data_IF_710267553856
#
_entry.id   IF_710267553856
#
_cell.length_a   1.000
_cell.length_b   1.000
_cell.length_c   1.000
_cell.angle_alpha   90.00
_cell.angle_beta   90.00
_cell.angle_gamma   90.00
#
_symmetry.space_group_name_H-M   'P 1'
#
loop_
_entity.id
_entity.type
_entity.pdbx_description
1 polymer ?
#
# COMPACT_ATOMS: atom_id res chain seq x y z
N UNK A 1 22.75 5.97 -5.51
CA UNK A 1 21.67 6.80 -5.69
C UNK A 1 20.43 6.34 -6.24
N UNK A 2 19.53 6.02 -6.31
CA UNK A 2 18.64 5.38 -6.34
C UNK A 2 17.65 6.13 -7.44
N UNK A 3 17.64 6.34 -8.40
CA UNK A 3 16.46 7.17 -9.67
C UNK A 3 15.54 5.76 -10.07
N UNK A 4 14.44 6.76 -9.70
CA UNK A 4 13.05 5.84 -9.94
C UNK A 4 12.63 7.11 -11.12
N UNK A 5 12.74 6.67 -12.43
CA UNK A 5 12.17 7.37 -13.51
C UNK A 5 11.53 6.51 -14.84
N UNK A 6 10.67 7.31 -15.55
CA UNK A 6 9.72 6.15 -16.25
C UNK A 6 8.81 7.62 -17.16
N UNK A 7 7.86 7.01 -17.85
CA UNK A 7 6.87 7.84 -18.17
C UNK A 7 5.12 7.58 -17.06
N UNK A 8 4.44 8.53 -17.83
CA UNK A 8 3.45 9.03 -16.88
C UNK A 8 2.09 7.89 -17.60
N UNK A 9 2.39 7.55 -18.44
CA UNK A 9 1.04 6.52 -19.20
C UNK A 9 1.20 5.01 -18.60
N UNK A 10 2.37 4.94 -18.66
CA UNK A 10 2.92 3.35 -18.21
C UNK A 10 2.79 3.54 -16.52
N UNK A 11 2.63 4.13 -15.33
CA UNK A 11 2.15 4.01 -14.19
C UNK A 11 0.75 4.64 -13.98
N UNK A 12 0.30 5.87 -14.29
CA UNK A 12 -0.42 6.88 -14.10
C UNK A 12 -0.16 7.87 -12.88
N UNK A 13 -0.26 9.44 -13.10
CA UNK A 13 0.27 10.08 -12.43
C UNK A 13 0.18 10.18 -11.13
N UNK A 14 -1.53 9.50 -10.82
CA UNK A 14 -1.56 8.75 -9.44
C UNK A 14 -1.11 8.15 -8.27
N UNK A 15 -0.63 6.80 -9.49
CA UNK A 15 0.42 6.10 -8.85
C UNK A 15 1.97 6.47 -8.39
N UNK A 16 2.23 7.94 -8.96
CA UNK A 16 2.82 7.79 -9.03
C UNK A 16 3.58 8.75 -8.00
N UNK A 17 2.48 9.65 -7.49
CA UNK A 17 1.96 10.38 -6.15
C UNK A 17 2.03 9.86 -4.93
N UNK A 18 1.96 8.71 -5.01
CA UNK A 18 1.28 7.82 -4.15
C UNK A 18 2.68 6.96 -3.74
N UNK A 19 3.68 6.47 -4.53
CA UNK A 19 5.02 6.00 -3.84
C UNK A 19 5.96 6.82 -3.13
N UNK A 20 5.98 7.87 -2.80
CA UNK A 20 6.92 8.97 -2.41
C UNK A 20 6.11 8.62 -0.74
N UNK A 21 4.79 8.91 -0.72
CA UNK A 21 3.93 8.56 0.62
C UNK A 21 4.20 7.37 1.11
N UNK A 22 3.78 6.25 0.81
CA UNK A 22 4.00 4.75 0.82
C UNK A 22 5.22 4.48 1.26
N UNK A 23 5.95 5.07 0.88
CA UNK A 23 7.49 4.76 1.04
C UNK A 23 8.28 5.77 2.50
N UNK A 24 7.55 6.58 2.50
CA UNK A 24 7.70 7.53 2.93
C UNK A 24 9.28 8.69 2.62
N UNK A 25 9.56 8.94 1.46
CA UNK A 25 10.53 8.90 0.86
C UNK A 25 10.23 10.70 1.19
N UNK A 26 11.43 10.96 1.19
CA UNK A 26 12.58 12.70 0.83
C UNK A 26 12.81 13.00 0.08
N UNK A 27 12.28 13.78 -1.52
CA UNK A 27 12.75 13.95 -2.42
C UNK A 27 11.88 15.09 -3.24
N UNK A 28 12.41 15.08 -4.76
CA UNK A 28 11.82 15.83 -5.78
C UNK A 28 11.15 14.86 -6.63
N UNK A 29 10.01 14.87 -6.74
CA UNK A 29 8.93 14.36 -7.94
C UNK A 29 9.03 14.99 -9.15
N UNK A 30 9.98 14.93 -10.33
CA UNK A 30 9.80 15.87 -11.18
C UNK A 30 8.48 14.91 -12.36
N UNK A 31 7.85 16.19 -12.94
CA UNK A 31 7.02 15.19 -13.95
C UNK A 31 7.04 16.39 -15.11
N UNK A 32 7.59 15.93 -16.28
CA UNK A 32 7.31 17.20 -17.70
C UNK A 32 6.79 16.18 -18.52
N UNK A 33 5.51 17.04 -19.36
CA UNK A 33 5.04 17.13 -20.53
C UNK A 33 5.50 17.22 -21.97
N UNK A 34 5.49 17.83 -22.70
CA UNK A 34 6.08 18.68 -23.94
C UNK A 34 5.90 19.94 -24.20
N UNK A 35 5.24 20.49 -23.67
CA UNK A 35 5.22 21.87 -23.03
C UNK A 35 5.15 22.35 -21.79
N UNK A 36 5.16 21.62 -20.33
CA UNK A 36 5.21 21.84 -18.86
C UNK A 36 5.74 20.98 -18.23
N UNK A 37 6.59 21.81 -17.52
CA UNK A 37 7.05 21.74 -16.13
C UNK A 37 6.61 21.00 -14.99
N UNK A 38 6.48 20.23 -14.19
CA UNK A 38 5.74 19.98 -12.95
C UNK A 38 6.64 19.38 -11.92
N UNK A 39 6.99 20.55 -10.69
CA UNK A 39 7.58 19.61 -9.98
C UNK A 39 7.25 19.44 -8.47
N UNK A 40 7.34 18.46 -7.58
CA UNK A 40 6.81 18.27 -6.41
C UNK A 40 7.60 17.28 -4.92
N UNK A 41 7.56 18.50 -4.24
CA UNK A 41 8.47 18.12 -3.50
C UNK A 41 8.23 17.50 -2.26
N UNK A 42 8.55 16.05 -2.22
CA UNK A 42 8.15 15.60 -0.32
C UNK A 42 9.38 15.40 0.73
N UNK A 43 8.71 15.85 2.03
CA UNK A 43 9.63 15.43 3.42
C UNK A 43 8.81 14.11 4.17
N UNK A 44 9.76 13.42 4.43
CA UNK A 44 9.01 12.07 4.72
C UNK A 44 7.69 11.49 4.51
N UNK A 45 7.67 11.63 3.22
CA UNK A 45 6.16 11.25 2.41
C UNK A 45 5.67 12.26 1.98
N UNK A 46 5.16 13.39 3.17
CA UNK A 46 4.55 14.03 2.87
C UNK A 46 4.48 15.57 1.82
N UNK A 47 3.62 15.33 1.20
CA UNK A 47 3.72 16.58 -0.22
C UNK A 47 4.39 17.95 0.70
N UNK A 48 4.88 18.80 0.61
CA UNK A 48 5.05 19.93 1.26
C UNK A 48 5.36 21.52 0.07
N UNK A 49 5.72 20.74 -0.99
CA UNK A 49 5.61 22.17 -1.99
C UNK A 49 5.18 21.44 -3.41
N UNK A 50 4.42 22.25 -4.23
CA UNK A 50 4.16 22.15 -5.66
C UNK A 50 4.10 23.09 -6.46
N UNK A 51 4.81 22.97 -7.63
CA UNK A 51 5.05 24.35 -8.67
C UNK A 51 4.99 23.92 -9.99
N UNK A 52 4.01 24.61 -10.96
CA UNK A 52 4.35 23.97 -12.15
C UNK A 52 3.89 25.30 -13.16
N UNK A 53 5.52 26.13 -13.51
CA UNK A 53 5.54 27.18 -14.21
C UNK A 53 4.91 28.49 -13.49
N UNK A 54 3.70 29.04 -13.36
CA UNK A 54 3.72 30.29 -12.72
C UNK A 54 2.66 29.90 -11.35
N UNK A 55 1.90 28.39 -11.15
CA UNK A 55 1.30 27.94 -10.42
C UNK A 55 2.05 27.65 -9.56
N UNK A 56 1.60 27.65 -8.57
CA UNK A 56 2.27 27.12 -7.00
C UNK A 56 0.91 26.32 -6.27
N UNK A 57 1.80 25.75 -5.15
CA UNK A 57 0.25 25.35 -4.43
C UNK A 57 -0.74 24.45 -5.04
N UNK A 58 -1.72 24.21 -4.35
CA UNK A 58 -3.04 23.54 -4.83
C UNK A 58 -3.53 23.37 -6.39
N UNK A 59 -3.34 24.59 -6.92
CA UNK A 59 -3.30 25.04 -8.17
C UNK A 59 -2.55 24.07 -8.83
N UNK A 60 -0.69 23.91 -8.95
CA UNK A 60 0.16 23.37 -9.29
C UNK A 60 -0.30 22.01 -9.82
N UNK A 61 -0.72 21.20 -8.30
CA UNK A 61 -0.92 19.98 -7.79
C UNK A 61 -2.24 19.55 -8.71
N UNK A 62 -3.74 20.56 -8.80
CA UNK A 62 -4.44 19.95 -9.21
C UNK A 62 -3.97 20.21 -10.98
N UNK A 63 -3.54 20.68 -11.62
CA UNK A 63 -2.61 20.84 -12.81
C UNK A 63 -2.05 19.33 -13.30
N UNK A 64 -1.18 19.42 -12.41
CA UNK A 64 -0.39 18.07 -12.69
C UNK A 64 -0.84 16.75 -13.02
N UNK A 65 -1.98 16.76 -11.76
CA UNK A 65 -2.81 15.53 -11.44
C UNK A 65 -3.46 15.23 -12.46
N UNK A 66 -3.78 16.54 -13.74
CA UNK A 66 -4.82 15.92 -14.98
C UNK A 66 -3.92 15.18 -16.11
N UNK A 67 -2.68 15.46 -15.82
CA UNK A 67 -1.43 14.81 -17.04
C UNK A 67 -1.66 13.20 -16.65
N UNK A 68 -2.02 12.65 -17.82
CA UNK A 68 -2.12 11.31 -18.71
C UNK A 68 -0.64 11.01 -19.48
N UNK A 69 -0.03 11.54 -19.50
CA UNK A 69 1.16 11.33 -20.78
C UNK A 69 2.34 12.15 -19.81
N UNK A 70 3.28 11.79 -20.82
CA UNK A 70 4.83 12.67 -19.96
C UNK A 70 5.97 11.41 -19.75
N UNK A 71 7.23 12.16 -18.95
CA UNK A 71 8.06 11.33 -17.92
C UNK A 71 8.35 11.92 -16.75
N UNK A 72 8.70 11.16 -15.90
CA UNK A 72 9.40 11.69 -14.31
C UNK A 72 10.53 11.16 -14.09
N UNK A 73 10.77 11.84 -13.01
CA UNK A 73 12.07 11.42 -12.16
C UNK A 73 11.52 12.01 -10.97
N UNK A 74 11.87 11.18 -9.81
CA UNK A 74 12.40 11.20 -8.47
C UNK A 74 13.73 11.03 -8.41
N UNK A 75 14.45 12.41 -7.70
CA UNK A 75 15.69 12.13 -7.14
C UNK A 75 15.45 12.64 -5.45
N UNK A 76 15.94 11.70 -4.76
CA UNK A 76 16.25 11.15 -3.51
C UNK A 76 16.68 12.61 -2.74
N UNK A 77 16.82 12.65 -1.68
CA UNK A 77 17.15 13.94 -0.89
C UNK A 77 17.50 15.29 -0.94
N UNK A 78 16.80 15.72 -2.17
CA UNK A 78 16.27 16.97 -2.87
C UNK A 78 15.60 17.52 -1.49
N UNK A 79 16.04 18.44 -1.01
CA UNK A 79 14.92 19.13 0.27
C UNK A 79 14.74 20.26 -0.48
N UNK A 80 13.50 20.67 -0.26
CA UNK A 80 12.92 21.90 -0.52
C UNK A 80 13.92 23.27 0.05
N UNK A 81 14.35 24.21 -0.96
CA UNK A 81 15.45 25.16 -0.59
C UNK A 81 14.52 26.36 -0.23
N UNK A 82 14.50 26.60 0.92
CA UNK A 82 13.92 27.89 1.44
C UNK A 82 12.74 27.92 1.25
N UNK A 83 12.02 27.74 0.61
CA UNK A 83 10.66 28.06 -0.12
C UNK A 83 9.75 27.83 0.87
N UNK A 84 8.15 28.48 0.18
CA UNK A 84 7.23 28.03 0.88
C UNK A 84 6.73 26.41 1.01
N UNK A 85 6.21 25.92 2.47
CA UNK A 85 6.15 24.74 2.50
C UNK A 85 4.79 25.11 2.89
N UNK A 86 3.46 24.42 2.09
CA UNK A 86 2.18 24.54 2.05
C UNK A 86 1.37 23.35 3.02
N UNK A 87 1.72 22.81 3.96
CA UNK A 87 1.13 21.74 4.87
C UNK A 87 -0.23 21.57 4.78
N UNK A 88 -0.95 22.23 3.93
CA UNK A 88 -2.34 21.32 3.42
C UNK A 88 -2.03 21.10 2.05
N UNK A 89 -1.08 21.27 1.33
CA UNK A 89 -0.83 20.46 -0.05
C UNK A 89 -1.24 18.61 0.40
N UNK A 90 -0.22 18.21 1.38
CA UNK A 90 -0.74 17.03 1.73
C UNK A 90 -1.97 16.45 1.58
N UNK A 91 -2.88 17.44 2.50
CA UNK A 91 -3.97 16.97 3.27
C UNK A 91 -4.88 16.82 1.41
N UNK A 92 -4.53 17.72 0.47
CA UNK A 92 -5.36 18.04 -0.60
C UNK A 92 -4.89 16.81 -1.53
N UNK A 93 -3.59 16.31 -1.53
CA UNK A 93 -3.19 15.05 -1.95
C UNK A 93 -4.15 13.76 -2.68
N UNK A 94 -4.13 13.77 -0.72
CA UNK A 94 -4.72 12.57 -0.17
C UNK A 94 -6.65 12.41 -0.30
N UNK A 95 -7.31 13.52 -0.36
CA UNK A 95 -8.41 13.44 -0.39
C UNK A 95 -8.53 13.91 -2.09
N UNK A 96 -7.93 14.17 -2.78
CA UNK A 96 -8.05 13.85 -4.30
C UNK A 96 -7.42 12.86 -5.13
N UNK A 97 -6.95 11.80 -4.25
CA UNK A 97 -6.57 10.46 -4.25
C UNK A 97 -7.69 9.66 -3.97
N UNK A 98 -8.11 10.43 -3.04
CA UNK A 98 -9.13 8.98 -2.32
C UNK A 98 -10.55 9.36 -3.33
N UNK A 99 -10.60 10.46 -3.94
CA UNK A 99 -12.01 10.79 -4.40
C UNK A 99 -11.93 10.12 -6.02
N UNK A 100 -10.41 10.09 -6.19
CA UNK A 100 -10.05 9.40 -7.96
C UNK A 100 -10.42 7.64 -7.38
N UNK A 101 -9.58 7.29 -6.51
CA UNK A 101 -10.32 5.54 -6.06
C UNK A 101 -11.62 5.26 -5.91
N UNK A 102 -11.70 6.30 -5.44
CA UNK A 102 -14.07 5.83 -5.16
C UNK A 102 -14.50 5.97 -6.72
N UNK A 103 -13.70 7.21 -7.35
CA UNK A 103 -14.61 6.74 -8.85
C UNK A 103 -14.40 5.97 -9.40
N UNK A 104 -13.33 5.17 -9.00
CA UNK A 104 -12.74 4.30 -10.18
C UNK A 104 -13.56 2.81 -9.48
N UNK A 105 -13.74 2.26 -8.24
CA UNK A 105 -14.45 1.21 -7.68
C UNK A 105 -16.02 1.57 -8.10
N UNK A 106 -16.85 2.78 -8.03
CA UNK A 106 -17.87 3.10 -8.65
C UNK A 106 -18.18 2.09 -10.10
N UNK A 107 -17.20 2.65 -10.65
CA UNK A 107 -16.59 2.75 -12.23
C UNK A 107 -16.42 1.09 -12.76
N UNK A 108 -15.60 0.43 -12.16
CA UNK A 108 -15.67 -0.68 -11.85
C UNK A 108 -16.98 -1.80 -11.45
N UNK A 109 -17.70 -1.46 -10.75
CA UNK A 109 -18.76 -1.73 -10.25
C UNK A 109 -19.80 -2.07 -11.56
N UNK A 110 -19.77 -0.74 -12.17
CA UNK A 110 -20.44 -0.16 -13.29
C UNK A 110 -20.40 -1.16 -14.37
N UNK A 111 -19.49 -2.17 -14.76
CA UNK A 111 -19.06 -3.37 -15.86
C UNK A 111 -18.26 -2.56 -16.76
N UNK A 112 -17.38 -0.95 -16.80
CA UNK A 112 -16.64 -0.85 -17.56
C UNK A 112 -15.18 -1.13 -17.72
N UNK A 113 -14.83 -1.66 -18.83
CA UNK A 113 -13.08 -2.32 -18.53
C UNK A 113 -12.07 -1.36 -18.83
N UNK A 114 -11.57 -0.90 -17.31
CA UNK A 114 -10.52 -0.36 -17.25
C UNK A 114 -9.54 -0.90 -17.86
N UNK A 115 -7.96 -0.29 -18.27
CA UNK A 115 -7.11 -1.64 -19.14
C UNK A 115 -6.19 -1.79 -17.71
N UNK A 116 -6.06 -3.38 -17.24
CA UNK A 116 -4.94 -3.30 -16.87
C UNK A 116 -3.98 -3.19 -16.21
N UNK A 117 -3.77 -2.00 -15.56
CA UNK A 117 -2.64 -1.34 -15.15
C UNK A 117 -1.51 -2.60 -14.14
N UNK A 118 -2.13 -3.77 -13.80
CA UNK A 118 -1.47 -4.42 -12.92
C UNK A 118 0.06 -5.29 -14.21
N UNK A 119 -0.21 -5.25 -15.28
CA UNK A 119 0.54 -6.31 -15.84
C UNK A 119 1.81 -5.16 -16.42
N UNK A 120 2.07 -3.69 -16.11
CA UNK A 120 2.89 -3.42 -16.59
C UNK A 120 4.14 -2.92 -15.55
N UNK A 121 3.83 -3.03 -14.77
CA UNK A 121 4.59 -2.80 -13.50
C UNK A 121 5.72 -4.13 -13.14
N UNK A 122 5.50 -4.99 -13.74
CA UNK A 122 6.63 -6.21 -13.22
C UNK A 122 7.79 -6.10 -14.54
N UNK A 123 8.00 -5.50 -15.67
CA UNK A 123 8.85 -5.64 -16.68
C UNK A 123 9.79 -4.50 -16.67
N UNK A 124 9.95 -3.84 -15.80
CA UNK A 124 10.44 -2.30 -15.77
C UNK A 124 11.34 -1.79 -14.14
N UNK A 125 10.76 -2.90 -13.24
CA UNK A 125 11.85 -2.53 -12.01
C UNK A 125 13.65 -3.37 -11.85
N UNK A 126 14.64 -2.62 -12.63
CA UNK A 126 15.72 -3.35 -12.52
C UNK A 126 15.63 -3.59 -10.54
N UNK A 127 16.31 -4.47 -10.87
CA UNK A 127 16.34 -5.42 -9.35
C UNK A 127 17.06 -4.72 -8.70
N UNK A 128 16.99 -3.92 -7.57
CA UNK A 128 17.88 -3.40 -6.22
C UNK A 128 18.28 -5.10 -5.92
N UNK A 129 19.71 -5.22 -6.22
CA UNK A 129 20.90 -6.17 -5.70
C UNK A 129 20.65 -5.58 -4.40
N UNK A 130 20.05 -6.76 -3.39
CA UNK A 130 19.92 -7.62 -2.58
C UNK A 130 19.77 -8.96 -2.47
N UNK A 131 20.36 -10.05 -2.97
CA UNK A 131 19.73 -11.41 -3.10
C UNK A 131 18.89 -11.61 -1.82
N UNK A 132 17.35 -12.39 -2.51
CA UNK A 132 16.52 -12.77 -1.41
C UNK A 132 17.21 -13.54 -0.54
N UNK A 133 17.74 -13.37 0.81
CA UNK A 133 17.54 -14.50 1.78
C UNK A 133 16.67 -15.61 1.30
N UNK A 134 16.99 -16.46 0.75
CA UNK A 134 16.17 -17.53 0.23
C UNK A 134 16.20 -18.35 1.98
N UNK A 135 15.24 -18.05 3.08
CA UNK A 135 14.86 -18.87 3.72
C UNK A 135 14.89 -20.11 3.17
N UNK A 136 15.67 -21.22 3.88
CA UNK A 136 15.70 -22.29 3.79
C UNK A 136 14.27 -22.83 3.43
N UNK A 137 14.03 -23.60 2.31
CA UNK A 137 12.94 -24.51 2.29
C UNK A 137 12.88 -26.11 3.11
N UNK A 138 12.83 -25.25 4.97
CA UNK A 138 12.46 -26.54 5.70
C UNK A 138 10.50 -26.41 6.00
N UNK A 139 10.18 -27.74 5.58
CA UNK A 139 8.81 -28.55 5.85
C UNK A 139 7.33 -27.97 5.85
N UNK A 140 7.27 -27.60 4.03
CA UNK A 140 5.90 -27.47 4.18
C UNK A 140 4.92 -29.38 4.61
N UNK A 141 4.75 -28.95 6.31
CA UNK A 141 4.03 -29.62 6.64
C UNK A 141 2.53 -30.03 5.79
N UNK A 142 2.27 -31.04 5.46
CA UNK A 142 0.78 -31.56 4.81
C UNK A 142 -0.23 -31.57 5.50
N UNK A 143 -0.53 -30.98 6.65
CA UNK A 143 -1.29 -31.57 7.73
C UNK A 143 -2.61 -30.72 6.51
N UNK A 144 -3.88 -31.71 7.14
CA UNK A 144 -5.21 -31.79 6.51
C UNK A 144 -5.31 -30.16 6.76
N UNK A 145 -6.49 -29.43 5.63
CA UNK A 145 -6.67 -27.95 6.16
C UNK A 145 -7.15 -28.20 7.48
N UNK A 146 -7.53 -26.77 7.87
CA UNK A 146 -8.00 -26.64 9.24
C UNK A 146 -9.87 -27.16 8.90
N UNK A 147 -10.80 -27.43 9.40
CA UNK A 147 -11.89 -27.95 9.25
C UNK A 147 -12.83 -26.18 8.60
N UNK A 148 -13.86 -26.74 7.57
CA UNK A 148 -14.87 -26.40 6.93
C UNK A 148 -14.83 -24.84 5.90
N UNK A 149 -14.02 -23.60 6.96
CA UNK A 149 -14.42 -22.51 6.17
C UNK A 149 -13.02 -22.20 6.15
N UNK A 150 -11.85 -22.32 6.62
CA UNK A 150 -10.55 -21.80 6.92
C UNK A 150 -9.84 -22.52 5.62
N UNK A 151 -9.68 -21.31 4.84
CA UNK A 151 -8.75 -21.56 3.61
C UNK A 151 -6.84 -21.74 4.06
N UNK A 152 -6.31 -20.82 4.69
CA UNK A 152 -5.25 -21.09 5.67
C UNK A 152 -4.65 -19.70 6.57
N UNK A 153 -3.49 -20.00 7.33
CA UNK A 153 -3.58 -19.26 8.31
C UNK A 153 -1.80 -19.39 8.36
N UNK A 154 -1.53 -18.28 9.07
CA UNK A 154 0.00 -17.87 9.52
C UNK A 154 0.45 -17.22 10.43
N UNK A 155 1.16 -17.02 11.34
CA UNK A 155 2.17 -16.36 12.09
C UNK A 155 3.17 -15.69 10.87
N UNK A 156 2.93 -13.93 11.01
CA UNK A 156 3.70 -13.18 10.68
C UNK A 156 4.14 -12.38 11.60
N UNK A 157 5.48 -12.23 11.10
CA UNK A 157 6.14 -10.90 11.57
C UNK A 157 5.73 -9.44 11.52
N UNK A 158 5.86 -8.30 12.44
CA UNK A 158 5.20 -6.90 11.86
C UNK A 158 5.39 -6.64 10.52
N UNK A 159 5.94 -7.14 9.66
CA UNK A 159 6.31 -6.86 8.43
C UNK A 159 5.33 -7.23 7.19
N UNK A 160 4.34 -8.04 7.82
CA UNK A 160 4.05 -9.43 7.12
C UNK A 160 4.46 -10.03 6.48
N UNK A 161 5.48 -10.65 7.10
CA UNK A 161 6.58 -12.13 6.22
C UNK A 161 5.76 -13.17 6.84
N UNK A 162 5.42 -14.21 6.53
CA UNK A 162 5.22 -15.87 7.20
C UNK A 162 6.20 -16.11 7.74
N UNK A 163 5.94 -16.35 9.25
CA UNK A 163 7.33 -16.99 10.05
C UNK A 163 7.01 -18.53 9.80
N UNK A 164 5.38 -19.01 10.11
CA UNK A 164 5.19 -20.16 9.31
C UNK A 164 3.70 -19.92 8.88
N UNK A 165 3.30 -21.04 7.85
CA UNK A 165 2.15 -21.16 7.25
C UNK A 165 1.18 -22.10 6.93
N UNK A 166 0.05 -21.96 6.68
CA UNK A 166 -0.34 -23.40 6.33
C UNK A 166 -1.48 -23.37 5.45
N UNK A 167 -1.93 -24.29 4.22
CA UNK A 167 -3.17 -23.72 3.46
C UNK A 167 -2.83 -22.80 2.47
N UNK A 168 -3.44 -22.22 1.67
CA UNK A 168 -3.88 -21.21 1.13
C UNK A 168 -3.10 -20.28 1.16
N UNK A 169 -2.60 -19.82 2.25
CA UNK A 169 -2.20 -18.13 2.89
C UNK A 169 -1.06 -17.78 2.15
N UNK A 170 -1.34 -16.70 1.38
CA UNK A 170 -0.69 -15.60 0.46
C UNK A 170 0.06 -14.60 0.93
N UNK A 171 1.64 -14.44 0.14
CA UNK A 171 2.04 -13.52 0.42
C UNK A 171 1.23 -12.19 0.09
N UNK A 172 0.52 -11.61 -0.13
CA UNK A 172 -0.53 -10.73 0.00
C UNK A 172 -1.35 -10.87 1.30
N UNK A 173 -1.62 -11.36 1.37
CA UNK A 173 -2.69 -11.60 2.92
C UNK A 173 -1.87 -10.88 4.02
N UNK A 174 -0.46 -11.76 3.56
CA UNK A 174 0.58 -11.17 5.07
C UNK A 174 0.39 -9.91 4.78
N UNK A 175 1.10 -9.30 3.95
CA UNK A 175 1.39 -7.44 3.36
C UNK A 175 -0.14 -6.80 4.05
N UNK A 176 -1.04 -7.12 3.31
CA UNK A 176 -2.51 -6.68 4.25
C UNK A 176 -2.77 -6.81 5.78
N UNK A 177 -2.31 -8.03 6.55
CA UNK A 177 -2.50 -8.22 8.17
C UNK A 177 -1.41 -6.80 8.73
N UNK A 178 0.10 -7.19 8.03
CA UNK A 178 1.17 -5.71 8.56
C UNK A 178 0.52 -4.51 8.38
N UNK A 179 -0.46 -3.99 6.98
CA UNK A 179 -0.56 -2.60 6.69
C UNK A 179 -1.97 -2.10 7.79
N UNK A 180 -2.98 -3.04 7.85
CA UNK A 180 -4.05 -3.28 8.88
C UNK A 180 -3.55 -2.81 10.39
N UNK A 181 -2.13 -3.56 10.66
CA UNK A 181 -1.55 -3.67 11.67
C UNK A 181 -1.18 -1.60 12.03
N UNK A 182 -0.38 -1.62 11.25
CA UNK A 182 1.00 -0.42 11.06
C UNK A 182 -0.28 0.92 10.99
N UNK A 183 -1.60 0.73 10.23
CA UNK A 183 -2.59 2.28 10.41
C UNK A 183 -3.54 2.11 11.43
N UNK A 184 -3.55 1.04 11.80
CA UNK A 184 -5.23 1.12 12.72
C UNK A 184 -4.77 0.87 14.16
N UNK A 185 -3.64 0.77 14.66
CA UNK A 185 -2.83 0.87 16.16
C UNK A 185 -2.18 1.87 16.76
N UNK A 186 -1.75 2.76 15.65
CA UNK A 186 -1.59 4.39 16.19
C UNK A 186 -3.18 5.08 16.45
N UNK A 187 -3.93 4.81 15.44
CA UNK A 187 -5.43 5.53 15.10
C UNK A 187 -6.34 5.26 16.39
N UNK A 188 -6.18 3.86 16.78
CA UNK A 188 -6.88 2.84 18.21
C UNK A 188 -6.13 3.94 19.34
N UNK A 189 -5.00 4.03 19.53
CA UNK A 189 -4.38 4.69 20.84
C UNK A 189 -4.87 6.06 20.63
N UNK A 190 -4.89 6.93 19.67
CA UNK A 190 -5.17 8.29 19.50
C UNK A 190 -6.33 8.41 19.95
N UNK A 191 -7.83 7.76 19.29
CA UNK A 191 -8.82 7.94 19.29
C UNK A 191 -9.31 7.04 20.76
N UNK A 192 -8.59 6.68 22.11
CA UNK A 192 -8.56 6.30 23.04
C UNK A 192 -9.13 5.28 23.11
N UNK A 193 -9.49 4.43 21.64
CA UNK A 193 -10.10 2.73 22.20
C UNK A 193 -8.97 1.83 22.60
N UNK A 194 -7.74 2.14 22.90
CA UNK A 194 -7.16 0.90 23.64
C UNK A 194 -6.50 0.10 22.23
N UNK A 195 -5.69 -1.14 22.54
CA UNK A 195 -5.25 -1.56 21.71
C UNK A 195 -5.59 -2.63 20.97
N UNK A 196 -5.51 -2.70 19.29
CA UNK A 196 -6.48 -3.14 18.60
C UNK A 196 -5.89 -4.75 18.74
N UNK A 197 -7.06 -5.54 19.23
CA UNK A 197 -6.59 -7.26 19.38
C UNK A 197 -6.77 -7.92 18.33
N UNK A 198 -8.02 -7.50 17.72
CA UNK A 198 -8.39 -8.47 16.52
C UNK A 198 -8.87 -7.33 15.07
N UNK A 199 -8.47 -7.49 13.96
CA UNK A 199 -9.34 -7.22 13.02
C UNK A 199 -9.77 -8.06 11.81
N UNK A 200 -10.91 -7.80 11.45
CA UNK A 200 -11.27 -8.66 10.24
C UNK A 200 -11.62 -7.59 9.24
N UNK A 201 -10.93 -8.22 7.89
CA UNK A 201 -11.18 -7.53 6.69
C UNK A 201 -11.86 -8.49 5.62
N UNK A 202 -13.53 -8.06 4.99
CA UNK A 202 -13.74 -8.22 3.73
C UNK A 202 -13.63 -8.19 2.75
N UNK A 203 -13.12 -9.31 1.91
CA UNK A 203 -12.47 -8.73 0.59
C UNK A 203 -13.90 -8.87 -0.43
N UNK A 204 -13.86 -8.52 -1.80
CA UNK A 204 -14.87 -8.46 -2.71
C UNK A 204 -14.82 -9.99 -3.19
N UNK A 205 -13.60 -10.73 -2.88
CA UNK A 205 -13.66 -12.00 -3.73
C UNK A 205 -14.16 -13.22 -3.01
N UNK A 206 -14.86 -12.77 -2.06
CA UNK A 206 -15.43 -14.52 -1.35
C UNK A 206 -14.32 -14.96 -0.44
N UNK A 207 -13.48 -13.91 -0.29
CA UNK A 207 -12.55 -13.94 0.88
C UNK A 207 -12.47 -13.18 2.38
N UNK A 208 -12.28 -13.53 3.63
CA UNK A 208 -12.14 -12.70 4.85
C UNK A 208 -11.12 -13.03 5.21
N UNK A 209 -10.20 -11.97 5.77
CA UNK A 209 -8.80 -12.07 6.37
C UNK A 209 -9.11 -11.47 7.95
N UNK A 210 -8.98 -12.54 8.57
CA UNK A 210 -8.56 -12.09 10.15
C UNK A 210 -7.56 -12.15 10.72
N UNK A 211 -7.42 -11.33 11.32
CA UNK A 211 -5.70 -10.80 12.03
C UNK A 211 -5.69 -10.53 13.47
N UNK A 212 -5.11 -11.30 14.11
CA UNK A 212 -4.82 -11.16 16.02
C UNK A 212 -3.57 -10.80 16.41
N UNK A 213 -3.53 -9.71 17.14
CA UNK A 213 -2.08 -9.39 17.29
C UNK A 213 -1.86 -9.86 19.23
N UNK A 214 -0.49 -10.36 18.85
CA UNK A 214 0.25 -10.78 19.80
C UNK A 214 1.42 -10.73 20.03
N UNK A 215 1.93 -9.52 21.27
CA UNK A 215 2.76 -8.64 20.95
C UNK A 215 3.74 -8.26 19.81
N UNK A 216 4.39 -9.07 19.48
CA UNK A 216 5.52 -8.35 18.09
C UNK A 216 4.90 -9.80 17.29
N UNK A 217 4.63 -10.42 17.16
CA UNK A 217 3.98 -11.35 15.95
C UNK A 217 2.30 -10.79 15.74
N UNK A 218 2.40 -11.27 14.26
CA UNK A 218 0.31 -11.20 13.78
C UNK A 218 0.23 -12.95 13.73
N UNK A 219 -1.12 -13.21 14.13
CA UNK A 219 -1.98 -14.12 13.63
C UNK A 219 -2.96 -13.81 12.71
N UNK A 220 -2.55 -14.38 11.29
CA UNK A 220 -3.71 -14.39 10.64
C UNK A 220 -4.64 -15.55 9.84
N UNK A 221 -5.57 -15.57 9.41
CA UNK A 221 -6.40 -16.74 9.36
C UNK A 221 -6.87 -15.90 7.75
N UNK A 222 -7.44 -16.81 6.99
CA UNK A 222 -8.17 -16.66 5.61
C UNK A 222 -9.33 -17.54 5.84
N UNK A 223 -10.24 -17.13 5.32
CA UNK A 223 -11.55 -18.08 5.09
C UNK A 223 -12.25 -17.61 3.99
N UNK A 224 -13.44 -18.29 4.27
CA UNK A 224 -14.58 -17.73 2.76
C UNK A 224 -15.08 -16.48 3.62
N UNK A 225 -15.93 -16.00 2.58
CA UNK A 225 -16.42 -14.84 2.99
C UNK A 225 -18.15 -15.90 3.95
N UNK A 226 -18.65 -15.06 4.81
CA UNK A 226 -19.39 -15.52 5.45
C UNK A 226 -19.01 -16.64 7.11
N UNK A 227 -17.71 -17.03 7.00
CA UNK A 227 -17.20 -17.53 7.85
C UNK A 227 -17.19 -16.53 9.06
N UNK A 228 -17.62 -17.47 10.70
CA UNK A 228 -17.17 -16.42 11.62
C UNK A 228 -15.42 -16.40 11.81
N UNK A 229 -15.26 -15.07 11.96
CA UNK A 229 -14.05 -14.90 11.78
C UNK A 229 -13.05 -14.36 13.20
N UNK A 230 -14.35 -14.29 14.06
CA UNK A 230 -14.17 -14.58 15.51
C UNK A 230 -13.66 -15.61 16.18
N UNK A 231 -14.71 -16.67 15.55
CA UNK A 231 -14.40 -18.21 15.87
C UNK A 231 -12.66 -18.32 15.06
N UNK A 232 -12.84 -18.29 14.33
CA UNK A 232 -11.36 -18.17 13.35
C UNK A 232 -10.32 -17.91 14.34
N UNK A 233 -10.11 -16.65 14.64
CA UNK A 233 -9.07 -15.83 14.82
C UNK A 233 -9.19 -16.80 16.57
N UNK A 234 -9.81 -17.06 17.28
CA UNK A 234 -9.80 -17.51 18.61
C UNK A 234 -9.12 -18.80 18.74
N UNK A 235 -9.95 -20.19 17.71
CA UNK A 235 -9.39 -21.21 17.43
C UNK A 235 -7.52 -21.14 17.12
N UNK A 236 -7.30 -20.35 16.51
CA UNK A 236 -6.09 -20.07 15.89
C UNK A 236 -4.79 -19.56 17.27
N UNK A 237 -5.68 -18.67 17.95
CA UNK A 237 -4.70 -18.75 19.37
C UNK A 237 -4.39 -19.69 20.01
N UNK A 238 -5.90 -21.04 20.30
CA UNK A 238 -5.70 -21.55 21.23
C UNK A 238 -5.01 -22.89 20.62
N UNK A 239 -4.31 -22.69 19.23
CA UNK A 239 -3.94 -24.12 18.46
C UNK A 239 -2.45 -23.34 18.92
N UNK A 240 -1.50 -22.46 19.15
CA UNK A 240 -0.57 -21.60 18.88
C UNK A 240 0.19 -21.91 20.21
N UNK A 241 -0.19 -22.65 21.30
CA UNK A 241 0.38 -23.18 22.40
C UNK A 241 1.06 -24.62 22.41
#
# INVERSE_FOLDING_TARGET
>A
MSKLQGTVEAVGITELLRIPITSRRTGELLVATQENEGRLIYDSGRLVSATMDALSGSEALSEILRWDEGVFEFREGVRPGGGERDPRLNNILIDELKKWYASRITAREAGSAAPDVNAAVHDNIVPLNGRPRQVPAEETSAAAPPCGETLGAARLDRRGNAITKRGDFTQRDGAMAAIAHQYLSPLSEELGLGPVRTITIEGSTGRSLGVAFEGEELLAVTARQGADMEEQVERLRQGSG
#
